data_IF_290135944365
#
_entry.id   IF_290135944365
#
_cell.length_a   1.000
_cell.length_b   1.000
_cell.length_c   1.000
_cell.angle_alpha   90.00
_cell.angle_beta   90.00
_cell.angle_gamma   90.00
#
_symmetry.space_group_name_H-M   'P 1'
#
loop_
_entity.id
_entity.type
_entity.pdbx_description
1 polymer ?
#
# COMPACT_ATOMS: atom_id res chain seq x y z
N UNK A 1 17.64 35.89 63.99
CA UNK A 1 16.80 34.98 63.03
C UNK A 1 15.53 35.73 62.34
N UNK A 2 14.50 36.16 62.59
CA UNK A 2 13.19 36.34 62.52
C UNK A 2 12.93 36.85 61.05
N UNK A 3 14.51 37.74 61.24
CA UNK A 3 14.09 38.66 59.53
C UNK A 3 14.25 37.61 58.28
N UNK A 4 15.30 36.82 58.62
CA UNK A 4 16.04 35.75 57.41
C UNK A 4 14.60 34.79 57.21
N UNK A 5 14.33 34.50 58.25
CA UNK A 5 12.76 33.32 57.88
C UNK A 5 11.85 33.88 56.62
N UNK A 6 11.56 35.04 56.74
CA UNK A 6 10.52 36.11 56.54
C UNK A 6 11.16 36.29 55.50
N UNK A 7 12.30 36.15 54.63
CA UNK A 7 12.81 36.51 53.01
C UNK A 7 13.18 35.54 52.75
N UNK A 8 12.98 34.46 53.17
CA UNK A 8 12.98 32.78 52.42
C UNK A 8 11.09 33.14 51.92
N UNK A 9 10.50 33.15 53.27
CA UNK A 9 9.17 32.83 52.65
C UNK A 9 8.27 33.60 51.34
N UNK A 10 8.74 34.82 51.68
CA UNK A 10 8.82 35.42 50.55
C UNK A 10 9.23 35.43 48.86
N UNK A 11 10.59 35.17 49.04
CA UNK A 11 11.31 34.19 48.32
C UNK A 11 10.48 33.19 47.71
N UNK A 12 10.19 32.01 48.13
CA UNK A 12 9.21 31.15 47.88
C UNK A 12 8.19 31.10 47.34
N UNK A 13 7.32 32.35 47.77
CA UNK A 13 6.01 32.51 47.37
C UNK A 13 6.62 33.59 45.72
N UNK A 14 7.38 34.28 45.54
CA UNK A 14 7.90 34.80 44.18
C UNK A 14 8.11 33.67 43.08
N UNK A 15 9.12 32.31 43.95
CA UNK A 15 8.98 31.78 42.81
C UNK A 15 8.17 30.68 42.41
N UNK A 16 6.89 30.67 43.40
CA UNK A 16 5.74 29.78 43.15
C UNK A 16 4.65 30.59 42.13
N UNK A 17 4.77 31.88 42.30
CA UNK A 17 3.93 32.93 40.95
C UNK A 17 4.53 32.61 40.04
N UNK A 18 6.28 32.78 39.92
CA UNK A 18 6.74 32.84 38.03
C UNK A 18 6.56 31.54 37.74
N UNK A 19 6.68 29.98 38.73
CA UNK A 19 6.32 28.93 38.26
C UNK A 19 4.77 28.74 37.40
N UNK A 20 3.57 29.33 38.16
CA UNK A 20 2.34 29.20 37.84
C UNK A 20 2.48 30.27 36.44
N UNK A 21 2.64 31.44 36.58
CA UNK A 21 2.98 32.23 35.18
C UNK A 21 3.93 31.74 34.25
N UNK A 22 4.92 31.29 33.88
CA UNK A 22 5.25 30.28 33.43
C UNK A 22 4.59 28.76 32.76
N UNK A 23 4.02 28.36 33.33
CA UNK A 23 3.03 27.36 33.35
C UNK A 23 2.10 27.86 32.86
N UNK A 24 1.00 29.20 32.61
CA UNK A 24 0.11 29.53 32.12
C UNK A 24 0.53 30.03 30.50
N UNK A 25 2.11 30.27 30.55
CA UNK A 25 2.68 30.97 29.14
C UNK A 25 2.63 29.71 28.23
N UNK A 26 3.45 28.68 28.46
CA UNK A 26 3.61 27.17 28.17
C UNK A 26 2.20 27.07 27.65
N UNK A 27 1.51 27.08 28.35
CA UNK A 27 -0.31 26.62 27.64
C UNK A 27 -0.54 27.43 26.69
N UNK A 28 -0.51 27.97 26.67
CA UNK A 28 -1.06 29.54 25.65
C UNK A 28 -0.20 28.95 24.48
N UNK A 29 1.17 29.16 24.67
CA UNK A 29 1.95 28.67 23.58
C UNK A 29 1.49 27.06 23.17
N UNK A 30 1.35 26.34 23.47
CA UNK A 30 1.01 24.82 23.17
C UNK A 30 -0.27 25.01 22.20
N UNK A 31 -1.46 25.76 23.02
CA UNK A 31 -2.81 25.76 22.52
C UNK A 31 -2.71 26.12 21.28
N UNK A 32 -1.50 27.46 20.65
CA UNK A 32 -0.73 28.25 19.70
C UNK A 32 -0.36 27.78 18.64
N UNK A 33 0.22 26.82 19.23
CA UNK A 33 0.69 25.74 17.98
C UNK A 33 -0.14 24.80 17.71
N UNK A 34 -1.04 24.19 18.42
CA UNK A 34 -1.60 23.34 18.07
C UNK A 34 -2.80 23.95 16.92
N UNK A 35 -3.11 25.37 17.33
CA UNK A 35 -4.06 25.78 16.16
C UNK A 35 -2.96 25.81 14.66
N UNK A 36 -1.97 26.38 14.77
CA UNK A 36 -1.35 26.16 13.86
C UNK A 36 -0.98 25.25 13.03
N UNK A 37 -1.02 24.07 13.77
CA UNK A 37 -0.68 22.34 13.19
C UNK A 37 -1.64 21.87 12.48
N UNK A 38 -3.25 22.43 13.48
CA UNK A 38 -4.06 22.23 12.70
C UNK A 38 -5.22 22.85 11.20
N UNK A 39 -4.16 23.91 11.00
CA UNK A 39 -4.53 24.68 9.98
C UNK A 39 -3.51 24.32 8.93
N UNK A 40 -2.61 23.99 9.19
CA UNK A 40 -1.62 23.60 8.18
C UNK A 40 -1.73 22.49 7.53
N UNK A 41 -2.60 21.20 8.26
CA UNK A 41 -3.23 20.24 7.93
C UNK A 41 -4.06 19.85 7.47
N UNK A 42 -4.89 21.34 7.49
CA UNK A 42 -6.01 21.50 6.36
C UNK A 42 -5.62 22.14 5.41
N UNK A 43 -4.97 22.79 5.14
CA UNK A 43 -4.18 23.16 4.19
C UNK A 43 -3.43 22.35 3.39
N UNK A 44 -3.03 21.65 3.77
CA UNK A 44 -2.35 20.31 3.08
C UNK A 44 -3.15 19.21 2.34
N UNK A 45 -4.37 18.76 3.38
CA UNK A 45 -5.74 18.02 2.77
C UNK A 45 -6.08 19.10 1.59
N UNK A 46 -5.98 20.49 1.33
CA UNK A 46 -6.74 21.29 0.62
C UNK A 46 -5.56 21.29 -0.44
N UNK A 47 -4.40 21.38 -0.79
CA UNK A 47 -3.22 21.38 -1.53
C UNK A 47 -3.44 19.62 -2.11
N UNK A 48 -3.86 18.69 -1.29
CA UNK A 48 -3.91 17.43 -1.51
C UNK A 48 -4.74 16.97 -2.57
N UNK A 49 -6.11 17.55 -2.42
CA UNK A 49 -6.86 17.40 -3.24
C UNK A 49 -7.20 17.98 -4.25
N UNK A 50 -6.50 18.87 -4.45
CA UNK A 50 -6.30 19.85 -5.50
C UNK A 50 -5.42 19.36 -6.24
N UNK A 51 -4.04 19.06 -5.88
CA UNK A 51 -3.37 17.97 -7.07
C UNK A 51 -3.35 16.93 -7.14
N UNK A 52 -3.96 16.10 -6.40
CA UNK A 52 -4.75 14.94 -6.81
C UNK A 52 -6.32 14.84 -7.01
N UNK A 53 -6.66 15.68 -7.88
CA UNK A 53 -8.36 15.59 -8.57
C UNK A 53 -7.91 15.42 -10.18
N UNK A 54 -7.27 14.07 -10.29
CA UNK A 54 -7.38 13.51 -10.98
C UNK A 54 -9.35 13.30 -11.33
N UNK A 55 -9.72 14.00 -12.34
CA UNK A 55 -11.15 13.96 -12.75
C UNK A 55 -11.49 12.52 -12.95
N UNK A 56 -11.97 11.88 -12.09
CA UNK A 56 -12.74 10.17 -12.24
C UNK A 56 -13.82 11.75 -12.35
N UNK A 57 -14.66 11.31 -14.25
CA UNK A 57 -15.83 11.05 -13.92
C UNK A 57 -16.04 10.04 -14.06
N UNK A 58 -16.40 9.61 -12.92
CA UNK A 58 -17.68 8.73 -12.95
C UNK A 58 -18.83 8.84 -13.35
N UNK A 59 -19.12 8.72 -14.84
CA UNK A 59 -20.18 8.16 -15.60
C UNK A 59 -21.21 6.93 -14.57
N UNK A 60 -21.80 7.17 -13.44
CA UNK A 60 -22.48 6.32 -13.11
C UNK A 60 -23.03 5.50 -14.29
N UNK A 61 -22.68 4.44 -14.95
CA UNK A 61 -23.28 3.10 -15.47
C UNK A 61 -23.51 2.29 -14.22
N UNK A 62 -24.93 2.22 -13.59
CA UNK A 62 -25.68 0.92 -13.30
C UNK A 62 -25.29 -0.14 -13.85
N UNK A 63 -24.31 -1.10 -13.47
CA UNK A 63 -23.98 -2.24 -13.75
C UNK A 63 -23.95 -3.11 -12.47
N UNK A 64 -24.72 -4.47 -12.83
CA UNK A 64 -24.63 -5.23 -11.33
C UNK A 64 -23.16 -5.46 -11.30
N UNK A 65 -22.65 -5.00 -9.72
CA UNK A 65 -21.43 -6.05 -9.61
C UNK A 65 -21.57 -7.21 -9.12
N UNK A 66 -21.37 -7.88 -9.76
CA UNK A 66 -20.79 -9.32 -9.90
C UNK A 66 -19.41 -8.78 -9.48
N UNK A 67 -19.00 -8.95 -8.19
CA UNK A 67 -17.79 -9.05 -7.51
C UNK A 67 -16.82 -9.90 -8.87
N UNK A 68 -15.92 -8.60 -10.00
CA UNK A 68 -14.97 -9.08 -10.68
C UNK A 68 -13.61 -9.48 -9.09
N UNK A 69 -12.85 -10.56 -9.70
CA UNK A 69 -12.22 -10.94 -8.70
C UNK A 69 -11.16 -10.26 -9.39
N UNK A 70 -10.12 -9.41 -8.30
CA UNK A 70 -9.32 -8.53 -8.00
C UNK A 70 -8.30 -9.31 -8.87
N UNK A 71 -8.25 -8.51 -10.36
CA UNK A 71 -7.18 -9.08 -10.83
C UNK A 71 -5.58 -8.04 -10.72
N UNK A 72 -5.78 -7.96 -9.37
CA UNK A 72 -3.88 -7.53 -9.25
C UNK A 72 -3.16 -8.55 -9.26
N UNK A 73 -1.74 -8.22 -9.90
CA UNK A 73 -0.49 -9.13 -9.79
C UNK A 73 -0.41 -9.21 -8.39
N UNK A 74 -1.39 -10.07 -7.74
CA UNK A 74 -0.99 -10.82 -6.47
C UNK A 74 -0.01 -11.65 -6.51
N UNK A 75 1.39 -11.88 -5.61
CA UNK A 75 1.77 -13.12 -5.39
C UNK A 75 1.24 -14.43 -5.21
N UNK A 76 1.48 -15.24 -6.14
CA UNK A 76 0.79 -16.44 -5.91
C UNK A 76 1.22 -17.30 -4.87
N UNK A 77 0.52 -17.64 -3.59
CA UNK A 77 0.96 -18.60 -2.59
C UNK A 77 1.50 -19.86 -2.97
N UNK A 78 2.09 -20.77 -2.46
CA UNK A 78 2.88 -22.22 -2.53
C UNK A 78 1.61 -23.06 -3.34
N UNK A 79 0.78 -23.49 -2.76
CA UNK A 79 -0.80 -24.18 -2.98
C UNK A 79 -1.23 -23.50 -4.73
N UNK A 80 -1.49 -22.44 -4.83
CA UNK A 80 -2.00 -21.68 -5.67
C UNK A 80 -0.61 -21.82 -6.88
N UNK A 81 0.33 -21.67 -7.06
CA UNK A 81 1.43 -22.35 -7.71
C UNK A 81 0.95 -23.76 -8.42
N UNK A 82 1.00 -24.54 -6.94
CA UNK A 82 0.66 -26.08 -7.29
C UNK A 82 -0.38 -26.40 -8.22
N UNK A 83 -1.29 -26.01 -7.96
CA UNK A 83 -2.68 -25.86 -8.73
C UNK A 83 -2.82 -25.47 -10.36
N UNK A 84 -2.12 -23.92 -10.65
CA UNK A 84 -1.80 -23.79 -11.70
C UNK A 84 -1.03 -24.47 -12.41
N UNK A 85 0.55 -24.69 -12.01
CA UNK A 85 1.34 -25.86 -12.75
C UNK A 85 0.71 -26.90 -13.31
N UNK A 86 0.28 -27.57 -12.26
CA UNK A 86 -1.23 -28.69 -12.39
C UNK A 86 -1.82 -28.28 -13.69
N UNK A 87 -2.85 -27.10 -14.29
CA UNK A 87 -3.30 -26.56 -14.74
C UNK A 87 -2.61 -26.58 -16.02
N UNK A 88 -1.60 -26.01 -16.50
CA UNK A 88 -0.16 -25.53 -17.12
C UNK A 88 0.39 -27.04 -17.40
N UNK A 89 0.19 -28.08 -16.92
CA UNK A 89 0.88 -29.18 -17.32
C UNK A 89 0.17 -30.45 -18.23
N UNK A 90 -1.44 -29.93 -17.77
CA UNK A 90 -2.59 -30.57 -18.23
C UNK A 90 -2.73 -30.20 -19.58
N UNK A 91 -2.83 -28.56 -19.85
CA UNK A 91 -2.88 -28.08 -21.36
C UNK A 91 -1.72 -28.79 -21.90
N UNK A 92 -0.53 -28.51 -21.53
CA UNK A 92 0.42 -28.30 -22.72
C UNK A 92 0.74 -30.22 -22.90
N UNK A 93 0.07 -31.00 -22.25
CA UNK A 93 0.40 -32.43 -22.07
C UNK A 93 -0.36 -32.79 -23.63
N UNK A 94 -1.23 -32.07 -23.74
CA UNK A 94 -2.40 -32.40 -24.78
C UNK A 94 -1.74 -32.02 -26.09
N UNK A 95 -1.39 -30.41 -26.46
CA UNK A 95 -1.18 -29.48 -27.34
C UNK A 95 -0.32 -28.67 -27.03
N UNK A 96 1.02 -28.88 -28.02
CA UNK A 96 2.06 -27.37 -27.63
C UNK A 96 1.10 -26.24 -27.97
N UNK A 97 1.25 -24.81 -26.83
CA UNK A 97 0.67 -23.99 -26.78
C UNK A 97 1.68 -23.05 -26.70
N UNK A 98 1.53 -21.45 -27.22
CA UNK A 98 2.22 -20.62 -26.83
C UNK A 98 1.68 -19.94 -25.45
N UNK A 99 2.90 -18.90 -24.96
CA UNK A 99 2.37 -18.54 -24.20
C UNK A 99 1.48 -17.54 -24.09
N UNK A 100 1.07 -16.55 -25.09
CA UNK A 100 -0.48 -15.99 -24.90
C UNK A 100 -1.29 -16.92 -24.75
N UNK A 101 -2.04 -18.33 -25.23
CA UNK A 101 -2.67 -19.28 -25.10
C UNK A 101 -2.78 -20.11 -23.52
N UNK A 102 -1.28 -20.17 -22.78
CA UNK A 102 -1.96 -20.41 -21.96
C UNK A 102 -1.72 -19.65 -20.79
N UNK A 103 -1.41 -18.03 -20.97
CA UNK A 103 -2.44 -16.92 -20.55
C UNK A 103 -3.81 -16.86 -20.61
N UNK A 104 -4.31 -16.77 -21.25
CA UNK A 104 -5.98 -16.83 -21.96
C UNK A 104 -6.28 -17.63 -20.84
N UNK A 105 -6.23 -19.54 -21.10
CA UNK A 105 -6.62 -20.17 -20.76
C UNK A 105 -6.38 -20.42 -19.25
N UNK A 106 -5.38 -19.81 -18.34
CA UNK A 106 -5.22 -19.84 -17.05
C UNK A 106 -5.49 -18.28 -16.76
N UNK A 107 -5.95 -17.22 -17.05
CA UNK A 107 -6.18 -16.51 -16.66
C UNK A 107 -4.89 -15.71 -15.71
N UNK A 108 -4.11 -15.70 -16.35
CA UNK A 108 -2.81 -15.07 -15.28
C UNK A 108 -1.86 -14.49 -16.00
N UNK A 109 -0.98 -13.53 -15.78
CA UNK A 109 -0.18 -12.99 -16.28
C UNK A 109 0.98 -13.22 -16.77
N UNK A 110 1.29 -12.71 -17.60
CA UNK A 110 2.83 -13.61 -18.41
C UNK A 110 3.37 -13.75 -17.68
N UNK A 111 4.18 -12.73 -16.95
CA UNK A 111 5.23 -13.51 -16.05
C UNK A 111 5.24 -13.87 -14.89
N UNK A 112 4.38 -14.60 -13.87
CA UNK A 112 3.84 -15.70 -13.33
C UNK A 112 3.66 -17.44 -14.17
N UNK A 113 3.15 -17.57 -15.17
CA UNK A 113 3.76 -18.31 -16.38
C UNK A 113 4.54 -19.02 -16.51
N UNK A 114 5.60 -17.55 -16.41
CA UNK A 114 6.98 -18.22 -17.20
C UNK A 114 7.62 -18.50 -15.95
N UNK A 115 7.73 -18.04 -14.67
CA UNK A 115 8.17 -18.62 -13.62
C UNK A 115 7.49 -19.83 -14.12
N UNK A 116 6.50 -19.75 -13.47
CA UNK A 116 5.76 -21.63 -13.32
C UNK A 116 6.48 -22.46 -14.36
N UNK A 117 6.53 -22.33 -15.86
CA UNK A 117 7.03 -23.07 -16.75
C UNK A 117 8.99 -23.40 -16.77
N UNK A 118 9.34 -22.29 -15.97
CA UNK A 118 10.64 -22.49 -15.90
C UNK A 118 11.20 -23.58 -14.63
N UNK A 119 9.79 -23.74 -13.94
CA UNK A 119 9.74 -25.06 -12.91
C UNK A 119 9.79 -26.27 -12.99
N UNK A 120 9.38 -26.58 -14.28
CA UNK A 120 8.30 -27.54 -15.00
C UNK A 120 9.67 -28.49 -15.97
N UNK A 121 9.62 -29.87 -14.97
CA UNK A 121 10.62 -30.76 -15.68
C UNK A 121 10.24 -31.46 -16.58
N UNK A 122 11.07 -31.53 -17.88
CA UNK A 122 10.66 -32.37 -19.00
C UNK A 122 9.72 -30.96 -20.02
N UNK A 123 9.86 -29.81 -20.02
CA UNK A 123 9.10 -28.95 -20.72
C UNK A 123 9.95 -28.76 -21.97
N UNK A 124 9.66 -28.88 -23.66
CA UNK A 124 9.92 -28.72 -24.60
C UNK A 124 9.97 -27.24 -24.92
N UNK A 125 10.66 -26.15 -25.45
CA UNK A 125 9.57 -24.94 -25.86
C UNK A 125 10.74 -25.69 -27.66
N UNK A 126 9.75 -25.00 -28.77
CA UNK A 126 10.06 -24.83 -30.26
C UNK A 126 9.46 -23.61 -30.82
N UNK A 127 10.46 -23.07 -31.56
CA UNK A 127 10.08 -21.90 -32.32
C UNK A 127 10.97 -20.48 -31.76
N UNK A 128 10.62 -19.37 -32.39
CA UNK A 128 11.77 -18.51 -32.41
C UNK A 128 11.17 -16.94 -31.92
N UNK A 129 11.54 -16.56 -30.85
CA UNK A 129 11.08 -15.52 -30.23
C UNK A 129 9.46 -15.63 -30.24
N UNK A 130 8.68 -14.66 -30.56
CA UNK A 130 7.40 -14.58 -30.41
C UNK A 130 6.16 -15.85 -30.51
N UNK A 131 6.96 -16.92 -31.56
CA UNK A 131 6.54 -18.24 -32.02
C UNK A 131 7.09 -19.05 -30.73
N UNK A 132 7.15 -18.98 -29.94
CA UNK A 132 8.02 -20.33 -28.48
C UNK A 132 6.54 -20.80 -28.34
N UNK A 133 6.16 -22.22 -28.69
CA UNK A 133 5.93 -23.08 -28.33
C UNK A 133 5.94 -24.22 -27.09
N UNK A 134 5.22 -24.32 -25.83
CA UNK A 134 5.38 -25.37 -25.21
C UNK A 134 4.96 -26.52 -25.35
N UNK A 135 5.41 -27.32 -24.94
CA UNK A 135 5.15 -28.99 -25.03
C UNK A 135 5.76 -30.13 -23.97
N UNK A 136 5.11 -30.87 -23.20
CA UNK A 136 5.76 -31.45 -22.43
C UNK A 136 6.63 -32.93 -23.46
N UNK A 137 7.85 -33.06 -22.92
CA UNK A 137 8.36 -34.70 -23.30
C UNK A 137 7.62 -34.90 -23.57
#
# INVERSE_FOLDING_TARGET
MVNRIQKIKTLEEKILALKKEAAADLKKRIKQKEKEILKLGQEYAQTFEEDFHFKISLKKNHKNNISKPSTGRARLTKDDKIKVENQIRKLISKTSLSISEICAKTNRPVNQIRNILKDIKGLKKKGSKRNTTYSLK
#
